data_IF_371639392959
#
_entry.id   IF_371639392959
#
_cell.length_a   1.000
_cell.length_b   1.000
_cell.length_c   1.000
_cell.angle_alpha   90.00
_cell.angle_beta   90.00
_cell.angle_gamma   90.00
#
_symmetry.space_group_name_H-M   'P 1'
#
loop_
_entity.id
_entity.type
_entity.pdbx_description
1 polymer ?
#
# COMPACT_ATOMS: atom_id res chain seq x y z
N UNK A 1 11.60 -17.10 -3.29
CA UNK A 1 12.11 -15.81 -3.37
C UNK A 1 13.47 -15.06 -2.27
N UNK A 2 14.49 -15.08 -2.29
CA UNK A 2 15.41 -14.47 -1.41
C UNK A 2 15.07 -12.76 -1.15
N UNK A 3 15.48 -12.40 0.38
CA UNK A 3 15.22 -11.51 0.90
C UNK A 3 15.85 -10.92 1.97
N UNK A 4 16.14 -9.59 1.65
CA UNK A 4 16.94 -8.87 3.02
C UNK A 4 16.28 -7.83 3.48
N UNK A 5 16.27 -8.05 4.90
CA UNK A 5 15.70 -7.17 5.55
C UNK A 5 17.09 -6.39 6.84
N UNK A 6 16.64 -5.60 7.71
CA UNK A 6 17.88 -4.78 8.35
C UNK A 6 18.09 -5.65 9.61
N UNK A 7 17.27 -7.17 10.02
CA UNK A 7 17.93 -8.50 11.11
C UNK A 7 18.47 -9.11 10.33
N UNK A 8 17.91 -9.54 8.73
CA UNK A 8 18.30 -10.32 7.73
C UNK A 8 19.29 -9.79 6.81
N UNK A 9 20.52 -9.70 6.74
CA UNK A 9 21.00 -8.18 6.20
C UNK A 9 22.10 -9.14 5.45
N UNK A 10 22.76 -9.90 5.03
CA UNK A 10 23.55 -10.92 4.19
C UNK A 10 23.13 -11.72 3.53
N UNK A 11 23.42 -11.47 2.39
CA UNK A 11 23.28 -12.76 1.22
C UNK A 11 24.28 -13.35 0.76
N UNK A 12 25.07 -14.84 0.96
CA UNK A 12 25.99 -15.07 0.09
C UNK A 12 25.57 -15.58 -0.86
N UNK A 13 26.62 -15.30 -2.00
CA UNK A 13 25.79 -14.93 -3.58
C UNK A 13 27.55 -15.90 -4.19
N UNK A 14 28.05 -17.07 -4.34
CA UNK A 14 28.97 -17.50 -4.82
C UNK A 14 30.32 -16.97 -3.56
N UNK A 15 31.16 -16.76 -4.37
CA UNK A 15 32.70 -16.10 -3.77
C UNK A 15 32.05 -14.12 -3.59
N UNK A 16 30.68 -13.94 -3.94
CA UNK A 16 30.41 -12.23 -3.39
C UNK A 16 29.29 -12.39 -2.10
N UNK A 17 29.10 -11.20 -1.82
CA UNK A 17 28.08 -11.04 -0.86
C UNK A 17 27.39 -10.00 -0.91
N UNK A 18 25.88 -10.35 -1.23
CA UNK A 18 25.41 -8.73 -0.78
C UNK A 18 24.93 -8.32 0.47
N UNK A 19 25.34 -7.28 0.93
CA UNK A 19 25.15 -6.97 2.73
C UNK A 19 24.30 -5.69 2.30
N UNK A 20 23.30 -5.21 3.44
CA UNK A 20 22.58 -4.30 3.52
C UNK A 20 23.22 -3.20 4.39
N UNK A 21 23.48 -2.19 3.76
CA UNK A 21 23.85 -0.76 4.90
C UNK A 21 22.90 -0.07 4.71
N UNK A 22 22.41 0.11 6.17
CA UNK A 22 20.95 1.05 6.10
C UNK A 22 20.01 -0.08 5.32
N UNK A 23 19.46 0.86 4.07
CA UNK A 23 17.91 -0.13 3.06
C UNK A 23 18.95 -0.21 2.23
N UNK A 24 20.15 0.17 1.71
CA UNK A 24 20.82 0.34 0.63
C UNK A 24 21.47 -1.24 0.32
N UNK A 25 21.22 -2.73 -0.69
CA UNK A 25 21.94 -3.09 -0.73
C UNK A 25 23.31 -2.98 -1.62
N UNK A 26 24.77 -4.06 -1.11
CA UNK A 26 26.19 -3.71 -1.76
C UNK A 26 26.53 -4.51 -1.99
N UNK A 27 27.18 -4.71 -3.08
CA UNK A 27 27.90 -5.94 -3.40
C UNK A 27 29.17 -5.90 -3.01
N UNK A 28 29.97 -6.89 -2.18
CA UNK A 28 31.09 -7.13 -1.64
C UNK A 28 31.64 -8.33 -2.35
N UNK A 29 33.23 -7.99 -2.64
CA UNK A 29 33.76 -9.08 -3.06
C UNK A 29 34.21 -9.71 -1.72
N UNK A 30 33.87 -11.19 -1.91
CA UNK A 30 34.28 -12.38 -1.15
C UNK A 30 33.15 -12.82 0.02
N UNK A 31 33.34 -14.11 -0.01
CA UNK A 31 32.28 -14.67 0.96
C UNK A 31 32.17 -13.92 2.62
N UNK A 32 30.15 -13.79 3.10
CA UNK A 32 30.45 -13.51 4.23
C UNK A 32 29.17 -14.47 4.96
N UNK A 33 29.16 -14.65 6.11
CA UNK A 33 28.64 -15.28 7.41
C UNK A 33 27.44 -14.27 7.21
N UNK A 34 26.28 -14.70 6.34
CA UNK A 34 25.03 -13.87 6.56
C UNK A 34 23.95 -14.61 6.84
N UNK A 35 23.05 -14.17 7.30
CA UNK A 35 21.27 -14.60 6.94
C UNK A 35 20.45 -13.90 6.20
N UNK A 36 19.74 -14.59 5.28
CA UNK A 36 18.54 -13.65 4.46
C UNK A 36 17.30 -14.82 5.10
N UNK A 37 16.41 -13.85 4.67
CA UNK A 37 14.82 -14.98 4.26
C UNK A 37 14.85 -15.52 2.72
N UNK A 38 13.91 -16.59 2.85
CA UNK A 38 13.47 -17.28 1.91
C UNK A 38 11.53 -17.16 2.38
N UNK A 39 11.35 -16.98 0.91
CA UNK A 39 9.85 -17.16 1.00
C UNK A 39 9.51 -17.84 0.07
N UNK A 40 8.77 -19.21 0.61
CA UNK A 40 8.15 -20.14 -0.18
C UNK A 40 6.74 -19.87 0.02
N UNK A 41 5.93 -21.15 -0.63
CA UNK A 41 4.50 -21.15 -0.80
C UNK A 41 4.08 -21.15 0.61
N UNK A 42 4.64 -22.29 1.58
CA UNK A 42 4.58 -22.61 3.06
C UNK A 42 4.62 -21.73 3.85
N UNK A 43 5.59 -20.25 3.67
CA UNK A 43 5.99 -19.51 5.12
C UNK A 43 7.19 -18.84 4.24
N UNK A 44 8.07 -17.96 5.55
CA UNK A 44 9.12 -17.48 5.60
C UNK A 44 9.53 -18.04 6.23
N UNK A 45 11.19 -18.19 5.65
CA UNK A 45 12.39 -18.78 6.71
C UNK A 45 13.69 -18.20 6.74
N UNK A 46 14.26 -18.24 7.50
CA UNK A 46 15.87 -18.16 7.55
C UNK A 46 16.93 -18.83 7.06
N UNK A 47 17.76 -18.34 6.12
CA UNK A 47 18.67 -19.46 5.53
C UNK A 47 20.11 -18.63 5.51
N UNK A 48 20.95 -19.46 6.25
CA UNK A 48 22.67 -19.12 5.75
C UNK A 48 23.46 -19.45 4.86
N UNK A 49 22.90 -20.99 3.94
CA UNK A 49 23.34 -21.24 3.06
C UNK A 49 23.75 -20.56 1.89
N UNK A 50 25.29 -20.36 1.08
CA UNK A 50 25.67 -19.95 0.12
C UNK A 50 24.51 -20.05 -1.22
N UNK A 51 24.04 -18.90 -1.61
CA UNK A 51 23.46 -19.65 -3.19
C UNK A 51 24.69 -19.22 -4.08
N UNK A 52 24.37 -20.65 -5.08
CA UNK A 52 25.40 -20.87 -6.06
C UNK A 52 25.39 -19.57 -7.07
N UNK A 53 24.10 -19.30 -7.31
CA UNK A 53 24.10 -17.48 -7.94
C UNK A 53 22.59 -17.21 -7.28
N UNK A 54 22.61 -15.74 -7.20
CA UNK A 54 20.79 -15.39 -7.53
C UNK A 54 21.32 -13.86 -8.46
N UNK A 55 20.21 -13.99 -9.53
CA UNK A 55 19.75 -13.01 -10.19
C UNK A 55 19.10 -12.23 -10.03
N UNK A 56 18.26 -12.20 -9.05
CA UNK A 56 17.14 -11.27 -8.53
C UNK A 56 17.20 -12.13 -6.66
N UNK A 57 16.48 -11.07 -6.30
CA UNK A 57 16.44 -10.87 -4.89
C UNK A 57 15.66 -9.33 -4.39
N UNK A 58 15.19 -9.45 -2.84
CA UNK A 58 14.51 -8.59 -2.78
C UNK A 58 15.21 -7.59 -1.54
N UNK A 59 14.96 -6.72 -1.34
CA UNK A 59 15.05 -5.50 0.26
C UNK A 59 13.80 -5.73 0.45
N UNK A 60 13.72 -5.62 1.80
CA UNK A 60 12.02 -5.40 2.81
C UNK A 60 12.65 -4.60 3.92
N UNK A 61 13.55 -3.65 3.55
CA UNK A 61 14.16 -2.63 4.61
C UNK A 61 13.59 -1.54 4.25
N UNK A 62 12.54 -0.91 4.61
CA UNK A 62 11.32 0.05 4.07
C UNK A 62 10.76 0.02 2.96
N UNK A 63 10.12 1.02 2.23
CA UNK A 63 9.48 0.29 0.51
C UNK A 63 10.18 -0.58 0.36
N UNK A 64 9.60 -2.05 -0.48
CA UNK A 64 9.89 -3.32 -1.20
C UNK A 64 10.44 -2.37 -2.12
N UNK A 65 11.44 -3.12 -2.52
CA UNK A 65 12.54 -2.95 -3.57
C UNK A 65 13.01 -4.73 -4.47
N UNK A 66 12.38 -4.83 -5.65
CA UNK A 66 13.24 -5.86 -6.31
C UNK A 66 14.51 -5.54 -6.89
N UNK A 67 15.53 -6.38 -6.58
CA UNK A 67 16.97 -5.93 -6.79
C UNK A 67 17.44 -7.31 -7.58
N UNK A 68 18.21 -6.37 -8.90
CA UNK A 68 18.66 -7.54 -9.94
C UNK A 68 20.62 -7.33 -9.83
N UNK A 69 21.00 -8.24 -10.22
CA UNK A 69 22.66 -8.11 -9.84
C UNK A 69 22.74 -8.71 -11.08
N UNK A 70 22.94 -8.01 -12.12
CA UNK A 70 23.27 -7.76 -13.47
C UNK A 70 25.07 -6.79 -14.32
N UNK A 71 25.79 -8.17 -14.26
CA UNK A 71 27.24 -7.38 -14.74
C UNK A 71 28.02 -6.83 -13.36
N UNK A 72 28.07 -7.07 -12.15
CA UNK A 72 28.59 -6.30 -11.37
C UNK A 72 27.47 -5.14 -11.00
N UNK A 73 26.63 -4.83 -11.15
CA UNK A 73 25.72 -3.84 -10.96
C UNK A 73 24.33 -4.42 -10.52
N UNK A 74 24.47 -3.66 -9.07
CA UNK A 74 22.85 -3.47 -8.48
C UNK A 74 21.97 -2.97 -9.37
N UNK A 75 20.49 -3.03 -9.86
CA UNK A 75 19.56 -1.93 -10.70
C UNK A 75 18.74 -2.94 -9.43
N UNK A 76 17.85 -1.80 -8.50
CA UNK A 76 16.37 -1.72 -7.97
C UNK A 76 15.51 -1.01 -8.62
N UNK A 77 13.99 -1.68 -8.92
CA UNK A 77 13.05 -1.63 -9.20
C UNK A 77 11.62 -1.68 -8.18
N UNK A 78 10.82 -1.39 -8.05
CA UNK A 78 9.40 -1.29 -7.50
C UNK A 78 9.62 -3.35 -6.97
N UNK A 79 9.23 -3.20 -5.86
CA UNK A 79 9.15 -4.79 -5.17
C UNK A 79 7.86 -5.22 -4.65
N UNK A 80 6.84 -4.86 -4.92
CA UNK A 80 5.41 -4.62 -4.66
C UNK A 80 5.28 -6.22 -4.55
N UNK A 81 5.57 -7.08 -5.94
CA UNK A 81 5.76 -8.44 -6.23
C UNK A 81 5.81 -9.94 -4.99
N UNK A 82 7.02 -9.08 -3.99
CA UNK A 82 7.60 -9.85 -2.94
C UNK A 82 6.45 -10.30 -2.60
N UNK A 83 5.11 -9.75 -2.28
CA UNK A 83 3.80 -10.26 -1.31
C UNK A 83 3.28 -10.96 -1.79
N UNK A 84 3.46 -11.66 -3.02
CA UNK A 84 2.74 -12.46 -3.79
C UNK A 84 2.89 -14.00 -3.41
N UNK A 85 2.28 -14.85 -3.48
CA UNK A 85 2.08 -16.62 -3.83
C UNK A 85 2.38 -16.34 -2.63
N UNK A 86 2.52 -16.32 -1.38
CA UNK A 86 3.10 -17.09 -0.16
C UNK A 86 2.00 -17.34 1.05
N UNK A 87 2.23 -17.73 1.89
CA UNK A 87 1.56 -17.85 3.21
C UNK A 87 2.03 -17.24 4.44
N UNK A 88 1.51 -15.99 5.17
CA UNK A 88 1.77 -15.94 6.57
C UNK A 88 2.21 -16.39 7.72
N UNK A 89 3.23 -17.12 7.33
CA UNK A 89 3.42 -18.67 8.64
C UNK A 89 5.17 -18.01 8.50
N UNK A 90 5.62 -18.56 9.91
CA UNK A 90 7.22 -18.70 9.84
C UNK A 90 7.41 -17.40 10.24
N UNK A 91 8.41 -16.42 10.15
CA UNK A 91 8.67 -15.34 10.23
C UNK A 91 8.25 -14.13 8.84
N UNK A 92 7.01 -14.36 8.44
CA UNK A 92 6.47 -13.50 7.93
C UNK A 92 6.13 -11.86 8.43
N UNK A 93 6.55 -11.68 9.74
CA UNK A 93 6.65 -10.54 10.66
C UNK A 93 7.24 -9.67 10.29
N UNK A 94 8.26 -10.14 10.15
CA UNK A 94 9.87 -9.26 9.40
C UNK A 94 9.76 -8.41 8.35
N UNK A 95 8.37 -8.91 7.50
CA UNK A 95 8.35 -8.77 6.19
C UNK A 95 6.92 -7.97 6.42
N UNK A 96 6.26 -7.52 7.64
CA UNK A 96 5.32 -6.77 7.58
C UNK A 96 5.17 -5.30 7.75
N UNK A 97 6.58 -4.77 8.33
CA UNK A 97 6.98 -3.52 7.89
C UNK A 97 7.36 -3.03 7.00
N UNK A 98 7.47 -3.66 5.97
CA UNK A 98 7.78 -3.15 4.35
C UNK A 98 6.65 -2.98 3.96
N UNK A 99 5.60 -4.22 3.66
CA UNK A 99 3.98 -3.98 3.30
C UNK A 99 3.72 -2.54 3.79
N UNK A 100 3.83 -2.55 4.95
CA UNK A 100 2.80 -1.40 5.64
C UNK A 100 3.57 0.17 5.11
N UNK A 101 4.67 0.22 4.81
CA UNK A 101 5.57 1.47 4.06
C UNK A 101 5.06 1.47 2.68
N UNK A 102 4.84 0.56 1.88
CA UNK A 102 4.37 0.37 0.44
C UNK A 102 2.92 0.63 0.26
N UNK A 103 2.42 0.40 1.16
CA UNK A 103 0.69 0.74 1.62
C UNK A 103 0.58 2.10 1.83
N UNK A 104 1.52 2.66 2.84
CA UNK A 104 1.78 3.99 3.07
C UNK A 104 1.79 5.17 1.60
N UNK A 105 3.08 4.40 1.02
CA UNK A 105 3.78 5.46 0.53
C UNK A 105 2.96 5.40 -0.75
N UNK A 106 2.11 4.39 -1.29
CA UNK A 106 1.07 4.94 -2.55
C UNK A 106 0.05 5.80 -1.89
N UNK A 107 -0.78 5.23 -1.05
CA UNK A 107 -1.90 6.27 -0.27
C UNK A 107 -1.57 7.22 -0.08
N UNK A 108 -0.16 7.79 -0.33
CA UNK A 108 0.07 9.41 0.06
C UNK A 108 0.67 10.17 -1.37
N UNK A 109 0.64 9.44 -2.55
CA UNK A 109 0.46 10.03 -3.51
C UNK A 109 -0.57 9.60 -4.23
N UNK A 110 -1.47 8.57 -4.77
CA UNK A 110 -2.98 8.43 -5.08
C UNK A 110 -3.88 9.70 -5.22
N UNK A 111 -4.11 10.45 -5.90
CA UNK A 111 -5.42 11.42 -6.47
C UNK A 111 -6.56 10.31 -6.22
N UNK A 112 -6.52 9.30 -7.09
CA UNK A 112 -7.08 8.27 -6.83
C UNK A 112 -6.82 7.21 -6.43
N UNK A 113 -7.46 6.60 -5.65
CA UNK A 113 -5.79 5.13 -4.55
C UNK A 113 -7.55 3.62 -4.91
N UNK A 114 -6.42 2.92 -5.20
CA UNK A 114 -7.06 1.72 -5.97
C UNK A 114 -6.00 0.31 -5.11
N UNK A 115 -6.59 -0.74 -4.77
CA UNK A 115 -6.04 -1.79 -4.06
C UNK A 115 -6.82 -3.29 -4.88
N UNK A 116 -6.24 -4.03 -5.25
CA UNK A 116 -6.95 -5.87 -5.69
C UNK A 116 -5.71 -6.41 -4.58
N UNK A 117 -6.61 -7.17 -4.32
CA UNK A 117 -6.65 -8.41 -3.53
C UNK A 117 -6.53 -9.69 -3.68
N UNK A 118 -6.18 -10.36 -3.46
CA UNK A 118 -6.37 -11.94 -3.75
C UNK A 118 -6.07 -12.71 -2.68
N UNK A 119 -6.86 -13.42 -1.92
CA UNK A 119 -6.17 -13.70 -0.68
C UNK A 119 -6.90 -15.07 0.08
N UNK A 120 -6.41 -15.94 1.24
CA UNK A 120 -7.23 -16.43 1.81
C UNK A 120 -7.53 -15.92 3.07
N UNK A 121 -9.10 -15.30 3.67
CA UNK A 121 -8.88 -14.99 4.91
C UNK A 121 -8.95 -15.60 6.44
N UNK A 122 -8.21 -15.35 7.14
CA UNK A 122 -8.61 -15.66 8.75
C UNK A 122 -10.61 -15.50 8.91
N UNK A 123 -10.53 -14.49 8.67
CA UNK A 123 -12.72 -14.37 9.30
C UNK A 123 -12.53 -13.39 7.46
N UNK A 124 -13.62 -13.84 7.14
CA UNK A 124 -14.35 -14.05 5.94
C UNK A 124 -14.59 -12.17 5.53
N UNK A 125 -13.97 -11.46 4.50
CA UNK A 125 -13.93 -9.80 4.68
C UNK A 125 -15.41 -9.85 4.19
N UNK A 126 -15.58 -8.58 4.91
CA UNK A 126 -17.02 -7.89 4.33
C UNK A 126 -16.88 -6.83 3.47
N UNK A 127 -17.88 -6.89 1.99
CA UNK A 127 -18.19 -5.56 1.35
C UNK A 127 -18.20 -4.28 2.66
N UNK A 128 -18.23 -3.40 2.04
CA UNK A 128 -18.62 -2.16 2.69
C UNK A 128 -18.15 -1.20 1.66
N UNK A 129 -19.22 -0.01 1.76
CA UNK A 129 -19.29 1.17 1.72
C UNK A 129 -19.39 2.57 2.29
N UNK A 130 -18.32 3.73 2.39
CA UNK A 130 -18.12 4.96 3.21
C UNK A 130 -18.60 5.87 2.06
N UNK A 131 -18.48 7.38 2.62
CA UNK A 131 -18.42 8.34 1.51
C UNK A 131 -16.91 8.40 1.51
N UNK A 132 -16.58 8.84 -0.15
CA UNK A 132 -15.74 8.66 -0.67
C UNK A 132 -15.14 7.17 -0.86
N UNK A 133 -15.25 6.25 -0.61
CA UNK A 133 -14.49 4.74 -0.49
C UNK A 133 -15.38 3.72 -0.34
N UNK A 134 -15.26 3.05 -1.67
CA UNK A 134 -15.63 1.30 -1.76
C UNK A 134 -14.72 -0.10 -1.35
N UNK A 135 -14.85 -0.99 -0.41
CA UNK A 135 -14.57 -2.30 -0.52
C UNK A 135 -15.60 -3.16 -1.17
N UNK A 136 -14.89 -3.33 -2.12
CA UNK A 136 -15.77 -4.87 -2.76
C UNK A 136 -14.84 -6.04 -2.84
N UNK A 137 -16.43 -7.40 -2.24
CA UNK A 137 -15.61 -8.65 -1.98
C UNK A 137 -16.31 -9.39 -2.89
N UNK A 138 -15.51 -10.46 -3.37
CA UNK A 138 -16.20 -11.58 -4.22
C UNK A 138 -15.47 -13.21 -4.17
N UNK A 139 -16.14 -13.73 -3.22
CA UNK A 139 -15.59 -15.03 -2.94
C UNK A 139 -15.43 -16.14 -4.01
N UNK A 140 -14.37 -16.68 -4.33
CA UNK A 140 -14.48 -17.55 -5.15
C UNK A 140 -13.94 -18.72 -4.55
N UNK A 141 -14.01 -20.25 -4.22
CA UNK A 141 -13.78 -20.94 -2.96
C UNK A 141 -13.41 -20.72 -1.92
N UNK A 142 -12.39 -20.70 -1.67
CA UNK A 142 -11.37 -20.64 -0.73
C UNK A 142 -10.92 -19.08 -0.41
N UNK A 143 -10.95 -18.70 -1.51
CA UNK A 143 -10.18 -16.86 -2.17
C UNK A 143 -11.11 -16.02 -1.88
N UNK A 144 -10.78 -15.11 -1.73
CA UNK A 144 -11.18 -13.71 -1.75
C UNK A 144 -10.88 -12.65 -2.31
N UNK A 145 -11.53 -12.24 -3.63
CA UNK A 145 -10.70 -11.08 -4.56
C UNK A 145 -11.18 -10.05 -3.22
N UNK A 146 -10.37 -9.17 -3.44
CA UNK A 146 -11.14 -7.81 -2.61
C UNK A 146 -10.03 -6.83 -3.58
N UNK A 147 -11.38 -5.75 -4.11
CA UNK A 147 -11.20 -4.86 -4.97
C UNK A 147 -11.58 -3.14 -3.62
N UNK A 148 -10.71 -2.63 -3.42
CA UNK A 148 -11.13 -1.23 -2.75
C UNK A 148 -10.33 -0.34 -3.72
N UNK A 149 -11.01 0.95 -3.65
CA UNK A 149 -11.24 2.11 -4.38
C UNK A 149 -11.85 3.52 -3.48
N UNK A 150 -11.18 4.58 -3.22
CA UNK A 150 -11.02 5.63 -2.49
C UNK A 150 -10.80 6.50 -3.43
N UNK A 151 -11.79 7.81 -3.40
CA UNK A 151 -12.07 9.26 -4.18
C UNK A 151 -10.71 9.92 -3.48
N UNK A 152 -10.86 11.35 -4.33
CA UNK A 152 -9.90 12.00 -3.71
C UNK A 152 -9.87 12.68 -2.00
N UNK A 153 -9.08 12.93 -1.83
CA UNK A 153 -9.13 13.40 0.00
C UNK A 153 -9.43 12.06 0.49
N UNK A 154 -9.81 11.02 0.42
CA UNK A 154 -10.09 9.46 1.06
C UNK A 154 -8.62 8.77 1.41
N UNK A 155 -7.21 9.09 1.01
CA UNK A 155 -6.28 8.27 1.21
C UNK A 155 -6.26 7.38 2.41
N UNK A 156 -6.25 8.43 3.68
CA UNK A 156 -5.97 7.74 4.76
C UNK A 156 -6.89 6.51 5.05
N UNK A 157 -8.08 6.87 5.00
CA UNK A 157 -9.41 5.80 4.99
C UNK A 157 -8.41 4.54 4.30
N UNK A 158 -8.36 4.63 3.21
CA UNK A 158 -7.81 3.81 2.07
C UNK A 158 -6.53 3.00 2.76
N UNK A 159 -5.76 3.50 3.44
CA UNK A 159 -4.75 3.41 3.74
C UNK A 159 -5.14 2.40 5.27
N UNK A 160 -5.92 2.49 6.07
CA UNK A 160 -6.21 2.09 7.05
C UNK A 160 -6.99 1.10 6.83
N UNK A 161 -8.22 1.00 5.69
CA UNK A 161 -8.68 -0.83 5.18
C UNK A 161 -7.77 -1.73 4.93
N UNK A 162 -7.15 -0.80 4.03
CA UNK A 162 -6.15 -2.11 3.52
C UNK A 162 -5.36 -2.64 4.71
N UNK A 163 -4.71 -1.89 5.52
CA UNK A 163 -3.72 -2.74 6.66
C UNK A 163 -4.90 -3.52 7.66
N UNK A 164 -5.81 -2.99 7.77
CA UNK A 164 -6.96 -3.91 8.35
C UNK A 164 -7.36 -5.26 7.28
N UNK A 165 -7.36 -5.41 6.52
CA UNK A 165 -7.26 -6.53 5.43
C UNK A 165 -6.53 -6.93 6.02
N UNK A 166 -5.36 -6.79 4.99
CA UNK A 166 -3.70 -7.24 5.51
C UNK A 166 -3.71 -8.29 6.76
N UNK A 167 -3.95 -7.30 8.10
CA UNK A 167 -3.82 -8.37 9.14
C UNK A 167 -4.79 -9.54 9.25
N UNK A 168 -5.69 -9.61 8.62
CA UNK A 168 -7.28 -10.49 8.81
C UNK A 168 -6.36 -11.65 7.48
N UNK A 169 -5.79 -11.87 6.63
CA UNK A 169 -5.10 -12.49 5.93
C UNK A 169 -4.30 -13.69 6.15
N UNK A 170 -4.68 -14.66 5.85
CA UNK A 170 -4.22 -16.01 5.82
C UNK A 170 -2.91 -16.08 5.09
N UNK A 171 -3.31 -16.41 3.58
CA UNK A 171 -2.44 -16.65 2.30
C UNK A 171 -2.48 -15.28 1.53
N UNK A 172 -1.21 -14.90 0.64
CA UNK A 172 -2.04 -13.62 -0.23
C UNK A 172 -1.35 -14.47 -1.21
N UNK A 173 -2.58 -14.40 -2.38
CA UNK A 173 -1.89 -15.00 -3.76
C UNK A 173 -1.26 -13.77 -4.14
N UNK A 174 -1.88 -12.64 -4.63
CA UNK A 174 -1.97 -11.48 -4.85
C UNK A 174 -2.53 -10.13 -4.22
N UNK A 175 -1.11 -9.26 -4.88
CA UNK A 175 -1.59 -8.20 -4.16
C UNK A 175 -1.37 -7.21 -5.57
N UNK A 176 -1.84 -5.89 -5.10
CA UNK A 176 -1.72 -5.08 -6.57
C UNK A 176 -2.29 -3.41 -5.84
N UNK A 177 -1.52 -2.48 -6.02
CA UNK A 177 -1.64 -1.39 -6.05
C UNK A 177 -1.90 -0.41 -6.85
N UNK A 178 -2.82 0.85 -7.27
CA UNK A 178 -2.80 1.30 -8.13
C UNK A 178 -3.10 0.85 -9.68
N UNK A 179 -3.86 -0.09 -9.46
CA UNK A 179 -4.55 -0.72 -10.61
C UNK A 179 -6.11 -0.59 -11.51
N UNK A 180 -6.02 -0.46 -12.26
CA UNK A 180 -7.65 0.70 -13.33
C UNK A 180 -8.43 -0.71 -12.73
N UNK A 181 -9.46 -0.12 -12.43
CA UNK A 181 -10.63 -0.77 -11.97
C UNK A 181 -11.93 0.28 -12.56
N UNK A 182 -12.85 -0.40 -12.39
CA UNK A 182 -14.12 0.39 -13.13
C UNK A 182 -14.71 1.09 -11.64
N UNK A 183 -14.70 1.83 -11.81
CA UNK A 183 -15.05 2.88 -10.43
C UNK A 183 -16.55 2.84 -10.39
N UNK A 184 -16.89 2.78 -9.09
CA UNK A 184 -19.13 2.42 -9.12
C UNK A 184 -18.85 4.18 -9.28
N UNK A 185 -19.68 4.86 -9.88
CA UNK A 185 -20.06 6.15 -10.24
C UNK A 185 -20.82 6.73 -8.67
N UNK A 186 -21.28 6.04 -8.00
CA UNK A 186 -21.87 6.20 -6.64
C UNK A 186 -20.69 6.89 -5.57
N UNK A 187 -19.63 6.56 -6.05
CA UNK A 187 -18.31 7.20 -5.04
C UNK A 187 -18.37 8.60 -5.64
N UNK A 188 -18.80 9.00 -6.88
CA UNK A 188 -18.32 10.60 -7.41
C UNK A 188 -19.63 11.14 -7.17
N UNK A 189 -20.91 10.69 -6.93
CA UNK A 189 -21.99 11.18 -6.40
C UNK A 189 -21.92 11.96 -4.78
N UNK A 190 -21.26 11.50 -3.68
CA UNK A 190 -21.12 11.88 -2.39
C UNK A 190 -20.63 13.41 -2.57
N UNK A 191 -19.82 13.62 -3.51
CA UNK A 191 -19.26 14.84 -3.35
C UNK A 191 -20.07 16.16 -4.00
N UNK A 192 -20.83 16.10 -4.25
CA UNK A 192 -22.33 17.19 -4.77
C UNK A 192 -23.35 17.56 -3.47
N UNK A 193 -22.94 16.84 -1.82
CA UNK A 193 -23.78 17.59 -0.54
C UNK A 193 -22.87 18.62 -0.30
N UNK A 194 -22.05 19.42 -1.03
CA UNK A 194 -21.57 20.65 -0.56
C UNK A 194 -22.99 21.53 0.07
N UNK A 195 -22.57 21.50 1.46
CA UNK A 195 -23.69 22.68 2.62
C UNK A 195 -24.19 23.50 1.34
N UNK A 196 -25.69 23.57 0.21
CA UNK A 196 -25.90 24.68 0.53
C UNK A 196 -26.67 24.96 1.69
N UNK A 197 -25.59 25.86 2.56
CA UNK A 197 -25.92 27.12 3.42
C UNK A 197 -26.93 27.68 2.61
N UNK A 198 -28.37 27.72 2.98
CA UNK A 198 -28.86 29.05 2.74
C UNK A 198 -28.05 30.57 3.37
N UNK A 199 -27.58 30.48 2.83
CA UNK A 199 -26.92 32.27 3.40
C UNK A 199 -27.95 33.14 2.21
N UNK A 200 -28.95 33.21 3.06
CA UNK A 200 -30.20 33.85 2.94
C UNK A 200 -28.91 35.49 3.27
N UNK A 201 -29.17 36.47 1.86
CA UNK A 201 -27.89 37.36 1.52
C UNK A 201 -28.93 38.46 2.83
N UNK A 202 -27.66 39.17 3.84
CA UNK A 202 -28.47 39.67 5.01
C UNK A 202 -29.04 40.83 3.69
N UNK A 203 -30.89 40.71 4.41
CA UNK A 203 -31.36 42.42 3.49
C UNK A 203 -30.70 43.52 4.74
N UNK A 204 -29.47 43.81 3.39
CA UNK A 204 -29.65 45.30 4.11
C UNK A 204 -31.28 46.30 3.64
N UNK A 205 -31.08 46.32 4.76
CA UNK A 205 -32.72 47.39 4.91
C UNK A 205 -31.73 48.65 4.81
N UNK A 206 -32.26 49.39 3.68
CA UNK A 206 -31.94 50.38 3.52
C UNK A 206 -32.83 51.56 4.22
N UNK A 207 -32.12 52.44 4.89
CA UNK A 207 -32.74 53.40 6.10
C UNK A 207 -33.45 54.26 4.43
N UNK A 208 -35.52 54.32 4.24
CA UNK A 208 -36.10 55.23 4.00
C UNK A 208 -35.54 56.97 4.22
N UNK A 209 -35.15 57.19 3.38
CA UNK A 209 -34.99 58.74 3.40
C UNK A 209 -36.08 59.08 3.61
N UNK A 210 -36.82 60.13 4.68
CA UNK A 210 -37.70 60.52 4.82
C UNK A 210 -37.92 61.82 3.85
N UNK A 211 -38.81 61.82 2.91
CA UNK A 211 -39.41 63.50 2.36
C UNK A 211 -39.96 64.05 4.35
N UNK A 212 -39.11 65.31 4.23
CA UNK A 212 -39.37 66.27 4.89
C UNK A 212 -39.21 67.47 4.47
N UNK A 213 -39.96 68.25 3.01
CA UNK A 213 -40.34 68.98 3.08
C UNK A 213 -41.40 69.88 4.02
N UNK A 214 -41.18 70.96 4.77
CA UNK A 214 -41.65 71.75 5.11
C UNK A 214 -40.96 72.90 5.30
N UNK A 215 -41.37 73.94 4.85
CA UNK A 215 -40.94 75.45 4.69
C UNK A 215 -40.95 75.95 6.50
N UNK A 216 -40.55 76.74 6.50
CA UNK A 216 -41.11 78.61 7.13
C UNK A 216 -39.55 78.99 7.60
N UNK A 217 -39.78 80.72 6.93
CA UNK A 217 -38.63 81.81 7.49
C UNK A 217 -37.42 81.50 7.40
#
# INVERSE_FOLDING_TARGET
MYVLTPRFNSLPIGDKCVKLVGEIPVLLEGPCKGRYLIIERRGVYASDKPLAEASVFYVAAGYPRRVEAAGGVLIATDGLDLFNGFTKRGLWRELEPSLHTAVAYYAGRCAYCTAYIEAVFKIPPRPYKSPGMAVEVEKSGKTYKVVAVAAPGHSDGFKTAILRLIRQISSIERISLGITVDAPLDLYSYSQRTSIRNDTPPVYLIPRLKDREFLLL
#
